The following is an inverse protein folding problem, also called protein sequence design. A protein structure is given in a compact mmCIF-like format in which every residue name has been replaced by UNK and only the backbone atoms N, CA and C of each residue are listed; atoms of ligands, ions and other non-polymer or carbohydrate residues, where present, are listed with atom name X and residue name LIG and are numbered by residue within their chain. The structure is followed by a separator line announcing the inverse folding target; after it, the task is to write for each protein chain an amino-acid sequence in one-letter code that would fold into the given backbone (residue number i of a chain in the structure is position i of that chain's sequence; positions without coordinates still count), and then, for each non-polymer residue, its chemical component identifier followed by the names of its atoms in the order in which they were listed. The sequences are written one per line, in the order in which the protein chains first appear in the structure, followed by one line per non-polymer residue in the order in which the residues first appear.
data_IF_177543169765
#
_entry.id   IF_177543169765
#
_cell.length_a   1.000
_cell.length_b   1.000
_cell.length_c   1.000
_cell.angle_alpha   90.00
_cell.angle_beta   90.00
_cell.angle_gamma   90.00
#
_symmetry.space_group_name_H-M   'P 1'
#
loop_
_entity.id
_entity.type
_entity.pdbx_description
1 polymer ?
#
# COMPACT_ATOMS: atom_id res chain seq x y z
N UNK A 1 -22.30 32.29 -17.74
CA UNK A 1 -21.98 31.35 -18.49
C UNK A 1 -20.44 30.37 -17.85
N UNK A 2 -19.73 30.83 -17.16
CA UNK A 2 -18.95 30.85 -16.51
C UNK A 2 -19.17 29.86 -15.30
N UNK A 3 -20.22 30.09 -14.42
CA UNK A 3 -20.48 29.10 -12.78
C UNK A 3 -21.25 27.89 -13.44
N UNK A 4 -21.44 27.64 -14.55
CA UNK A 4 -22.23 26.14 -15.01
C UNK A 4 -21.11 25.57 -15.48
N UNK A 5 -19.68 26.21 -16.11
CA UNK A 5 -18.29 25.31 -16.30
C UNK A 5 -17.76 25.01 -15.68
N UNK A 6 -17.58 25.88 -13.97
CA UNK A 6 -17.03 25.92 -12.81
C UNK A 6 -18.25 24.13 -12.08
N UNK A 7 -19.26 24.12 -12.09
CA UNK A 7 -20.21 23.64 -11.26
C UNK A 7 -19.84 21.90 -12.38
N UNK A 8 -19.66 21.68 -13.68
CA UNK A 8 -19.14 20.95 -14.24
C UNK A 8 -17.94 20.29 -14.05
N UNK A 9 -17.13 21.32 -14.16
CA UNK A 9 -15.93 20.37 -13.09
C UNK A 9 -15.71 20.37 -12.14
N UNK A 10 -16.01 20.73 -10.82
CA UNK A 10 -16.56 20.60 -9.76
C UNK A 10 -17.04 19.16 -9.52
N UNK A 11 -18.39 18.95 -10.44
CA UNK A 11 -18.71 17.48 -10.62
C UNK A 11 -17.80 16.18 -11.08
N UNK A 12 -17.26 16.84 -12.04
CA UNK A 12 -16.73 15.66 -12.69
C UNK A 12 -14.97 15.37 -12.19
N UNK A 13 -14.67 15.93 -11.02
CA UNK A 13 -13.84 15.85 -9.63
C UNK A 13 -14.46 15.15 -8.68
N UNK A 14 -15.39 15.58 -8.37
CA UNK A 14 -16.11 14.56 -7.50
C UNK A 14 -16.76 13.56 -7.58
N UNK A 15 -17.03 13.35 -8.93
CA UNK A 15 -17.13 12.18 -9.06
C UNK A 15 -16.77 10.84 -8.99
N UNK A 16 -15.19 10.70 -8.89
CA UNK A 16 -14.88 9.62 -8.09
C UNK A 16 -14.82 9.72 -6.32
N UNK A 17 -15.86 10.30 -5.95
CA UNK A 17 -16.12 10.54 -4.66
C UNK A 17 -17.47 10.43 -4.35
N UNK A 18 -18.05 9.76 -5.30
CA UNK A 18 -19.35 9.35 -5.49
C UNK A 18 -19.81 7.70 -4.43
N UNK A 19 -20.90 7.78 -3.92
CA UNK A 19 -20.24 6.82 -3.00
C UNK A 19 -20.77 5.30 -3.61
N UNK A 20 -20.99 5.13 -4.82
CA UNK A 20 -20.94 4.01 -5.86
C UNK A 20 -19.59 3.81 -6.03
N UNK A 21 -19.17 5.02 -6.07
CA UNK A 21 -17.32 4.22 -6.73
C UNK A 21 -16.76 4.29 -5.51
N UNK A 22 -16.89 4.63 -4.27
CA UNK A 22 -16.57 4.34 -2.63
C UNK A 22 -16.69 2.85 -2.38
N UNK A 23 -17.88 2.56 -2.75
CA UNK A 23 -17.83 1.17 -2.67
C UNK A 23 -17.48 0.29 -3.39
N UNK A 24 -17.56 0.73 -4.98
CA UNK A 24 -17.00 -0.29 -5.64
C UNK A 24 -15.57 -0.39 -5.92
N UNK A 25 -14.98 0.42 -4.99
CA UNK A 25 -13.19 0.65 -4.86
C UNK A 25 -13.21 -0.13 -3.79
N UNK A 26 -13.98 -0.12 -2.58
CA UNK A 26 -13.64 -1.28 -1.41
C UNK A 26 -14.13 -2.32 -1.81
N UNK A 27 -15.01 -2.86 -2.56
CA UNK A 27 -15.40 -4.31 -3.41
C UNK A 27 -14.21 -4.61 -4.20
N UNK A 28 -13.78 -3.61 -4.86
CA UNK A 28 -12.30 -4.03 -5.92
C UNK A 28 -10.73 -3.88 -4.92
N UNK A 29 -10.97 -3.21 -4.24
CA UNK A 29 -9.74 -3.20 -2.99
C UNK A 29 -9.20 -4.48 -2.76
N UNK A 30 -8.53 -5.11 -4.00
CA UNK A 30 -7.78 -6.46 -3.43
C UNK A 30 -6.23 -6.19 -3.62
N UNK A 31 -6.03 -7.47 -2.70
CA UNK A 31 -4.57 -7.41 -2.53
C UNK A 31 -3.71 -7.22 -3.72
N UNK A 32 -3.95 -7.33 -4.69
CA UNK A 32 -3.60 -6.99 -6.00
C UNK A 32 -3.78 -5.32 -6.58
N UNK A 33 -4.90 -4.95 -5.99
CA UNK A 33 -4.75 -3.48 -6.56
C UNK A 33 -4.15 -2.25 -5.63
N UNK A 34 -3.59 -3.13 -4.13
CA UNK A 34 -2.74 -2.44 -3.39
C UNK A 34 -1.05 -2.35 -3.32
N UNK A 35 -0.80 -3.86 -4.00
CA UNK A 35 0.32 -4.38 -4.56
C UNK A 35 0.82 -3.22 -5.91
N UNK A 36 -0.24 -2.99 -6.78
CA UNK A 36 0.10 -2.86 -8.50
C UNK A 36 0.06 -1.48 -8.10
N UNK A 37 -0.79 -0.51 -7.32
CA UNK A 37 -0.78 0.59 -7.17
C UNK A 37 -0.27 1.83 -7.00
N UNK A 38 0.15 2.62 -7.77
CA UNK A 38 1.74 3.50 -7.65
C UNK A 38 1.24 4.28 -6.72
N UNK A 39 -0.23 4.24 -5.78
CA UNK A 39 -0.13 5.73 -5.07
C UNK A 39 0.01 4.62 -3.59
N UNK A 40 -0.24 3.63 -3.30
CA UNK A 40 -0.26 2.58 -2.26
C UNK A 40 1.72 2.34 -2.12
N UNK A 41 2.21 1.99 -2.81
CA UNK A 41 3.84 1.95 -3.27
C UNK A 41 4.30 3.28 -2.36
N UNK A 42 3.51 4.22 -3.19
CA UNK A 42 4.13 5.47 -2.47
C UNK A 42 4.27 5.98 -1.44
N UNK A 43 3.41 6.31 -0.88
CA UNK A 43 2.62 6.05 0.52
C UNK A 43 3.21 5.23 1.29
N UNK A 44 3.55 3.97 1.32
CA UNK A 44 4.29 3.01 2.05
C UNK A 44 5.59 3.31 1.94
N UNK A 45 6.38 4.31 0.46
CA UNK A 45 7.72 4.62 1.09
C UNK A 45 7.78 5.65 2.04
N UNK A 46 7.29 6.42 1.44
CA UNK A 46 7.19 7.85 2.23
C UNK A 46 6.87 6.95 3.86
N UNK A 47 6.08 6.25 4.40
CA UNK A 47 6.02 5.74 5.38
C UNK A 47 7.08 5.26 6.32
N UNK A 48 7.47 4.73 5.22
CA UNK A 48 8.95 3.82 5.85
C UNK A 48 10.16 4.80 5.70
N UNK A 49 10.23 5.81 4.92
CA UNK A 49 11.14 6.58 5.08
C UNK A 49 11.01 7.25 6.13
N UNK A 50 10.33 7.57 6.83
CA UNK A 50 9.52 8.65 7.93
C UNK A 50 9.86 7.84 9.38
N UNK A 51 9.49 6.21 9.19
CA UNK A 51 9.52 5.37 10.25
C UNK A 51 11.52 5.19 10.21
N UNK A 52 12.11 5.11 9.23
CA UNK A 52 13.54 5.22 9.28
C UNK A 52 13.69 6.53 10.13
N UNK A 53 14.12 7.90 9.59
CA UNK A 53 14.87 8.62 10.00
C UNK A 53 14.23 9.29 11.58
N UNK A 54 12.22 8.79 12.00
CA UNK A 54 12.19 9.11 13.10
C UNK A 54 12.83 7.97 13.93
N UNK A 55 13.29 6.81 13.48
CA UNK A 55 13.52 5.32 14.04
C UNK A 55 12.55 4.96 14.98
N UNK A 56 11.37 5.05 14.78
CA UNK A 56 10.12 4.35 15.46
C UNK A 56 9.68 2.96 14.49
N UNK A 57 10.67 2.20 16.06
CA UNK A 57 10.31 0.55 16.18
C UNK A 57 9.05 -0.27 15.60
N UNK A 58 7.90 0.75 16.63
CA UNK A 58 6.51 0.34 16.39
C UNK A 58 5.98 0.28 14.60
N UNK A 59 6.42 1.43 14.43
CA UNK A 59 5.94 2.01 12.60
C UNK A 59 6.53 1.05 11.80
N UNK A 60 8.17 0.57 11.84
CA UNK A 60 8.63 -0.30 10.85
C UNK A 60 8.09 -1.54 10.99
N UNK A 61 7.52 -2.11 12.65
CA UNK A 61 7.23 -3.66 12.96
C UNK A 61 5.94 -3.25 12.19
N UNK A 62 5.30 -2.65 12.47
CA UNK A 62 3.59 -2.14 11.72
C UNK A 62 3.78 -2.67 9.99
N UNK A 63 4.89 -2.02 9.72
CA UNK A 63 4.68 -2.06 8.37
C UNK A 63 5.86 -3.17 7.34
N UNK A 64 6.57 -4.21 8.56
CA UNK A 64 7.09 -5.11 8.00
C UNK A 64 6.00 -6.42 8.36
N UNK A 65 5.20 -6.62 9.54
CA UNK A 65 3.60 -7.00 9.46
C UNK A 65 2.74 -6.64 8.50
N UNK A 66 2.45 -5.85 8.02
CA UNK A 66 1.61 -5.60 6.54
C UNK A 66 2.08 -5.96 5.61
N UNK A 67 3.64 -6.11 5.20
CA UNK A 67 3.80 -7.10 3.92
C UNK A 67 3.61 -8.47 4.02
N UNK A 68 3.98 -8.84 5.47
CA UNK A 68 4.33 -9.99 5.75
C UNK A 68 2.74 -10.80 5.36
N UNK A 69 2.48 -10.23 5.93
CA UNK A 69 0.58 -10.59 5.84
C UNK A 69 0.02 -10.90 4.36
N UNK A 70 0.32 -9.73 3.86
CA UNK A 70 0.33 -9.55 2.46
C UNK A 70 0.64 -10.65 1.49
N UNK A 71 2.29 -10.85 1.48
CA UNK A 71 3.12 -12.02 1.17
C UNK A 71 2.38 -13.05 1.59
N UNK A 72 2.04 -13.87 2.81
CA UNK A 72 1.46 -14.71 3.15
C UNK A 72 0.13 -15.62 2.51
N UNK A 73 -0.86 -14.31 2.66
CA UNK A 73 -2.12 -14.30 1.68
C UNK A 73 -2.21 -14.38 0.53
N UNK A 74 -0.81 -14.09 -0.05
CA UNK A 74 -0.74 -14.36 -1.56
C UNK A 74 -0.62 -15.71 -1.66
N UNK A 75 0.41 -16.04 -0.89
CA UNK A 75 0.97 -17.52 -0.72
C UNK A 75 -0.08 -18.53 -0.21
N UNK A 76 -1.61 -18.54 0.42
CA UNK A 76 -2.26 -18.90 0.96
C UNK A 76 -3.49 -19.31 -0.10
N UNK A 77 -4.00 -17.87 -0.83
CA UNK A 77 -4.59 -17.74 -1.32
C UNK A 77 -4.74 -18.22 -2.99
N UNK A 78 -3.85 -18.85 -3.33
CA UNK A 78 -3.68 -19.04 -4.81
C UNK A 78 -4.95 -19.70 -4.95
N UNK A 79 -6.13 -19.42 -5.55
CA UNK A 79 -7.16 -20.20 -5.91
C UNK A 79 -8.30 -18.88 -6.90
N UNK A 80 -8.51 -17.84 -6.83
CA UNK A 80 -9.44 -17.08 -7.53
C UNK A 80 -8.61 -16.76 -9.02
N UNK A 81 -9.30 -17.38 -9.78
CA UNK A 81 -8.94 -17.24 -11.41
C UNK A 81 -9.32 -15.57 -11.54
N UNK A 82 -8.32 -14.38 -11.59
CA UNK A 82 -8.55 -13.66 -11.95
C UNK A 82 -7.45 -12.60 -11.29
N UNK A 83 -7.35 -13.09 -9.90
CA UNK A 83 -6.62 -12.30 -9.10
C UNK A 83 -4.89 -12.83 -9.38
N UNK A 84 -4.38 -13.25 -10.36
CA UNK A 84 -3.11 -13.53 -10.35
C UNK A 84 -2.23 -12.13 -9.98
N UNK A 85 -1.47 -12.17 -9.06
CA UNK A 85 -0.31 -11.27 -8.87
C UNK A 85 0.66 -11.76 -9.29
N UNK A 86 1.12 -10.89 -10.31
CA UNK A 86 1.93 -11.29 -11.22
C UNK A 86 3.71 -11.19 -10.37
N UNK A 87 4.60 -12.28 -10.93
CA UNK A 87 5.49 -12.27 -10.06
C UNK A 87 6.78 -10.87 -10.34
N UNK A 88 6.83 -9.90 -10.84
CA UNK A 88 7.12 -8.62 -11.01
C UNK A 88 6.22 -7.44 -10.08
N UNK A 89 5.05 -7.62 -9.55
CA UNK A 89 4.31 -6.82 -8.64
C UNK A 89 4.79 -7.37 -7.47
N UNK A 90 5.32 -8.73 -7.04
CA UNK A 90 5.15 -9.42 -5.86
C UNK A 90 6.54 -9.18 -5.52
N UNK A 91 7.73 -9.25 -6.19
CA UNK A 91 9.40 -8.84 -6.25
C UNK A 91 9.62 -7.67 -5.27
N UNK A 92 9.06 -6.26 -5.56
CA UNK A 92 8.93 -5.33 -4.80
C UNK A 92 9.01 -5.17 -3.77
N UNK A 93 7.85 -5.68 -3.24
CA UNK A 93 6.90 -6.17 -1.74
C UNK A 93 7.92 -7.10 -1.09
N UNK A 94 8.80 -8.17 -1.75
CA UNK A 94 9.37 -9.06 -1.64
C UNK A 94 10.57 -8.50 -0.79
N UNK A 95 11.12 -7.90 -1.58
CA UNK A 95 12.83 -6.94 -1.27
C UNK A 95 12.16 -6.06 -0.35
N UNK A 96 11.58 -5.16 -0.34
CA UNK A 96 10.86 -4.31 0.54
C UNK A 96 10.69 -4.66 1.84
N UNK A 97 10.04 -5.96 2.47
CA UNK A 97 9.85 -6.48 3.34
C UNK A 97 10.94 -6.92 4.09
N UNK A 98 12.06 -7.43 2.90
CA UNK A 98 13.50 -7.44 3.64
C UNK A 98 14.30 -6.54 4.03
N UNK A 99 14.34 -5.18 3.28
CA UNK A 99 15.04 -4.65 4.03
C UNK A 99 14.61 -3.58 5.26
N UNK A 100 12.65 -3.56 5.37
CA UNK A 100 12.55 -2.92 6.14
C UNK A 100 12.34 -3.99 7.45
N UNK A 101 12.60 -5.64 7.39
CA UNK A 101 13.41 -6.66 8.59
C UNK A 101 14.52 -5.87 8.91
N UNK A 102 15.33 -5.92 7.67
CA UNK A 102 16.92 -5.76 8.04
C UNK A 102 17.16 -4.54 8.90
N UNK A 103 16.41 -3.22 8.25
CA UNK A 103 16.49 -1.90 9.32
C UNK A 103 15.58 -2.44 10.65
N UNK A 104 14.63 -3.36 10.78
CA UNK A 104 13.88 -3.58 12.42
C UNK A 104 15.13 -4.46 12.87
N UNK A 105 15.83 -5.07 12.70
CA UNK A 105 17.41 -5.95 13.36
C UNK A 105 18.01 -4.62 13.72
N UNK A 106 18.52 -4.07 12.62
CA UNK A 106 19.72 -3.08 13.22
C UNK A 106 18.77 -1.99 13.98
N UNK A 107 17.68 -1.29 14.56
CA UNK A 107 17.23 -0.54 15.32
C UNK A 107 16.55 -1.19 16.48
N UNK A 108 16.53 -2.93 16.47
CA UNK A 108 16.21 -3.31 17.83
C UNK A 108 17.31 -3.84 18.45
N UNK A 109 18.41 -4.29 17.64
CA UNK A 109 19.39 -5.05 18.58
C UNK A 109 21.02 -4.35 18.15
N UNK A 110 20.99 -3.42 16.80
CA UNK A 110 22.17 -2.67 16.39
C UNK A 110 22.27 -1.63 17.53
N UNK A 111 21.22 -0.81 17.26
CA UNK A 111 21.24 0.56 17.43
C UNK A 111 19.87 0.89 18.43
N UNK A 112 20.20 0.27 19.25
CA UNK A 112 19.22 -0.10 20.36
C UNK A 112 19.26 0.92 21.27
N UNK A 113 19.53 1.95 21.65
CA UNK A 113 20.18 3.47 22.53
C UNK A 113 18.97 4.54 21.98
#
# INVERSE_FOLDING_TARGET
MEKREMLGKAKEWMSPFETENIVNFMKNLTFKSAMESPVFIGLFLVLFFYAVVKRSKPVLAFLFAAISIMLLVRFTLHGEEGNELTLSSTLPFAFGGLVIGGALIYFIFIKSE
#
